data_IF_695618258990
#
_entry.id   IF_695618258990
#
_cell.length_a   1.000
_cell.length_b   1.000
_cell.length_c   1.000
_cell.angle_alpha   90.00
_cell.angle_beta   90.00
_cell.angle_gamma   90.00
#
_symmetry.space_group_name_H-M   'P 1'
#
loop_
_entity.id
_entity.type
_entity.pdbx_description
1 polymer ?
#
# COMPACT_ATOMS: atom_id res chain seq x y z
N UNK A 1 -14.03 -36.39 -1.44
CA UNK A 1 -12.58 -35.98 -2.22
C UNK A 1 -13.31 -34.66 -2.98
N UNK A 2 -13.02 -33.20 -1.84
CA UNK A 2 -13.62 -32.12 -2.49
C UNK A 2 -12.09 -31.97 -3.73
N UNK A 3 -12.33 -31.74 -4.98
CA UNK A 3 -11.74 -31.08 -6.24
C UNK A 3 -10.99 -29.55 -5.46
N UNK A 4 -9.65 -29.90 -4.83
CA UNK A 4 -9.09 -28.84 -4.78
C UNK A 4 -8.63 -27.62 -6.24
N UNK A 5 -9.31 -26.45 -6.34
CA UNK A 5 -8.90 -26.07 -6.87
C UNK A 5 -7.54 -25.08 -7.22
N UNK A 6 -7.18 -24.92 -7.91
CA UNK A 6 -5.78 -24.64 -8.24
C UNK A 6 -5.24 -23.79 -6.94
N UNK A 7 -4.24 -24.24 -6.35
CA UNK A 7 -3.53 -23.59 -5.07
C UNK A 7 -3.07 -22.28 -5.55
N UNK A 8 -3.70 -21.17 -5.40
CA UNK A 8 -3.70 -19.56 -5.42
C UNK A 8 -2.14 -19.77 -4.37
N UNK A 9 -1.35 -18.51 -5.15
CA UNK A 9 -0.06 -18.24 -4.63
C UNK A 9 -0.35 -17.98 -3.55
N UNK A 10 0.65 -18.26 -2.12
CA UNK A 10 0.37 -17.53 -0.93
C UNK A 10 -0.03 -15.90 -0.70
N UNK A 11 1.07 -15.25 -1.87
CA UNK A 11 0.82 -14.13 -1.58
C UNK A 11 -0.21 -13.74 -2.38
N UNK A 12 -1.05 -14.00 -3.16
CA UNK A 12 -2.03 -13.83 -4.51
C UNK A 12 -3.16 -12.62 -3.35
N UNK A 13 -3.53 -11.10 -3.99
CA UNK A 13 -3.83 -10.63 -3.28
C UNK A 13 -5.29 -10.08 -4.06
N UNK A 14 -6.57 -9.81 -3.12
CA UNK A 14 -7.99 -10.19 -3.29
C UNK A 14 -8.24 -8.36 -3.79
N UNK A 15 -8.02 -7.89 -4.76
CA UNK A 15 -8.35 -6.99 -5.66
C UNK A 15 -9.57 -5.97 -4.79
N UNK A 16 -10.46 -6.97 -4.84
CA UNK A 16 -11.89 -5.98 -3.91
C UNK A 16 -11.71 -5.36 -2.56
N UNK A 17 -10.74 -6.45 -1.45
CA UNK A 17 -10.17 -5.96 -0.69
C UNK A 17 -8.99 -5.53 -0.55
N UNK A 18 -8.42 -4.48 -1.76
CA UNK A 18 -8.15 -3.38 -1.35
C UNK A 18 -8.35 -1.54 -1.26
N UNK A 19 -9.98 -1.87 -1.09
CA UNK A 19 -10.50 -0.59 -1.04
C UNK A 19 -11.01 -0.68 0.65
N UNK A 20 -10.42 -0.02 1.18
CA UNK A 20 -11.39 0.00 2.54
C UNK A 20 -12.74 0.32 2.43
N UNK A 21 -13.28 1.39 1.99
CA UNK A 21 -14.60 1.58 1.69
C UNK A 21 -15.47 0.15 1.95
N UNK A 22 -14.99 -0.78 1.24
CA UNK A 22 -15.82 -1.83 0.41
C UNK A 22 -15.83 -2.74 2.04
N UNK A 23 -14.52 -3.02 2.73
CA UNK A 23 -14.73 -3.09 3.85
C UNK A 23 -15.52 -2.52 5.24
N UNK A 24 -15.39 -1.04 5.18
CA UNK A 24 -16.27 -0.49 6.10
C UNK A 24 -18.28 -0.35 5.90
N UNK A 25 -18.20 -1.22 4.36
CA UNK A 25 -19.64 -0.94 3.82
C UNK A 25 -20.16 -2.39 4.56
N UNK A 26 -19.01 -3.02 4.62
CA UNK A 26 -19.27 -4.50 5.04
C UNK A 26 -19.48 -4.22 7.08
N UNK A 27 -18.93 -3.40 7.46
CA UNK A 27 -18.82 -3.62 9.07
C UNK A 27 -20.40 -2.50 9.36
N UNK A 28 -20.31 -1.51 8.59
CA UNK A 28 -20.84 -0.24 9.32
C UNK A 28 -22.43 -0.38 8.63
N UNK A 29 -22.12 -1.15 7.40
CA UNK A 29 -23.16 -1.10 6.43
C UNK A 29 -23.32 0.29 5.42
N UNK A 30 -23.84 -0.07 4.06
CA UNK A 30 -23.50 0.69 2.96
C UNK A 30 -24.18 2.27 3.27
N UNK A 31 -25.47 2.44 3.90
CA UNK A 31 -25.68 3.92 4.13
C UNK A 31 -24.89 4.67 4.85
N UNK A 32 -24.65 4.46 5.90
CA UNK A 32 -24.25 5.09 6.82
C UNK A 32 -22.27 5.49 5.77
N UNK A 33 -21.99 4.70 5.55
CA UNK A 33 -21.29 5.26 4.93
C UNK A 33 -20.96 6.02 3.17
N UNK A 34 -22.11 6.04 3.00
CA UNK A 34 -22.69 7.01 1.83
C UNK A 34 -22.94 8.44 2.54
N UNK A 35 -23.03 8.23 3.63
CA UNK A 35 -23.82 9.34 4.50
C UNK A 35 -22.40 10.24 4.67
N UNK A 36 -21.22 9.71 4.70
CA UNK A 36 -20.13 10.46 5.41
C UNK A 36 -19.28 11.10 3.96
N UNK A 37 -19.41 9.65 2.92
CA UNK A 37 -18.65 10.61 1.49
C UNK A 37 -19.73 11.64 0.94
N UNK A 38 -20.80 11.66 0.95
CA UNK A 38 -22.33 12.78 0.48
C UNK A 38 -21.40 14.00 1.41
N UNK A 39 -21.57 14.18 2.07
CA UNK A 39 -21.06 15.14 3.01
C UNK A 39 -19.84 15.79 2.62
N UNK A 40 -18.94 14.93 1.43
CA UNK A 40 -17.64 15.34 1.37
C UNK A 40 -17.56 15.56 -0.13
N UNK A 41 -18.73 15.39 -0.57
CA UNK A 41 -18.99 15.66 -2.36
C UNK A 41 -19.90 17.21 -2.55
N UNK A 42 -19.85 17.61 -1.42
CA UNK A 42 -19.61 19.10 -1.50
C UNK A 42 -19.17 20.45 -2.32
N UNK A 43 -18.82 19.75 -3.97
CA UNK A 43 -18.09 20.75 -4.66
C UNK A 43 -17.96 20.56 -6.23
N UNK A 44 -18.43 20.99 -7.12
CA UNK A 44 -18.06 20.74 -8.49
C UNK A 44 -17.60 19.57 -9.99
N UNK A 45 -19.11 19.83 -10.43
CA UNK A 45 -19.16 18.74 -11.63
C UNK A 45 -17.73 19.04 -12.98
N UNK A 46 -16.69 19.34 -12.63
CA UNK A 46 -15.47 18.88 -13.63
C UNK A 46 -15.08 18.22 -14.04
N UNK A 47 -15.47 17.65 -14.94
CA UNK A 47 -14.96 16.31 -15.13
C UNK A 47 -13.70 16.04 -16.17
N UNK A 48 -12.68 16.07 -15.12
CA UNK A 48 -11.38 15.39 -15.89
C UNK A 48 -11.42 13.77 -15.83
N UNK A 49 -11.08 12.58 -16.37
CA UNK A 49 -11.40 11.46 -16.26
C UNK A 49 -10.18 10.73 -15.48
N UNK A 50 -10.03 11.13 -13.89
CA UNK A 50 -9.18 10.26 -13.11
C UNK A 50 -9.30 9.20 -13.35
N UNK A 51 -7.89 8.51 -13.84
CA UNK A 51 -7.68 6.98 -13.88
C UNK A 51 -8.08 6.28 -12.65
N UNK A 52 -8.70 5.49 -13.29
CA UNK A 52 -9.66 4.54 -11.78
C UNK A 52 -8.44 3.77 -11.65
N UNK A 53 -7.77 3.50 -9.81
CA UNK A 53 -6.71 3.05 -9.40
C UNK A 53 -7.32 1.80 -8.65
N UNK A 54 -6.57 0.22 -8.30
CA UNK A 54 -7.26 -0.03 -7.33
C UNK A 54 -6.62 0.03 -5.53
N UNK A 55 -4.98 0.58 -5.52
CA UNK A 55 -4.58 1.05 -4.04
C UNK A 55 -5.08 1.98 -3.69
N UNK A 56 -5.82 3.25 -4.11
CA UNK A 56 -6.65 4.54 -3.37
C UNK A 56 -7.55 4.95 -4.52
N UNK A 57 -8.73 5.71 -4.11
CA UNK A 57 -9.40 6.22 -4.93
C UNK A 57 -8.89 7.60 -5.06
N UNK A 58 -8.84 8.47 -5.92
CA UNK A 58 -8.68 9.56 -6.37
C UNK A 58 -9.56 10.59 -6.06
N UNK A 59 -9.28 11.39 -5.69
CA UNK A 59 -10.67 12.69 -4.93
C UNK A 59 -10.99 13.69 -5.72
N UNK A 60 -12.02 14.40 -5.51
CA UNK A 60 -12.56 15.12 -6.61
C UNK A 60 -11.86 16.62 -6.54
N UNK A 61 -11.11 17.06 -5.16
CA UNK A 61 -10.49 18.42 -5.12
C UNK A 61 -9.00 17.75 -5.35
N UNK A 62 -8.22 16.68 -5.86
CA UNK A 62 -7.16 17.01 -6.64
C UNK A 62 -6.46 17.59 -7.78
N UNK A 63 -5.76 18.08 -7.65
CA UNK A 63 -5.39 18.94 -8.96
C UNK A 63 -5.47 17.58 -9.92
N UNK A 64 -5.32 18.03 -11.54
CA UNK A 64 -4.96 16.84 -12.67
C UNK A 64 -3.55 16.68 -12.32
N UNK A 65 -3.61 15.08 -12.38
CA UNK A 65 -2.08 14.17 -12.34
C UNK A 65 -1.48 14.86 -13.62
N UNK A 66 -2.00 14.73 -15.01
CA UNK A 66 -0.88 15.25 -16.02
C UNK A 66 -0.09 14.08 -16.32
N UNK A 67 1.16 14.63 -17.22
CA UNK A 67 2.36 13.79 -17.08
C UNK A 67 3.19 14.17 -15.83
N UNK A 68 3.12 13.19 -14.54
CA UNK A 68 3.64 13.68 -13.18
C UNK A 68 5.38 13.50 -13.79
N UNK A 69 6.13 13.07 -14.62
CA UNK A 69 7.35 12.80 -15.21
C UNK A 69 8.02 11.53 -14.12
N UNK A 70 6.95 10.75 -13.77
CA UNK A 70 6.86 8.95 -12.89
C UNK A 70 6.50 7.93 -14.17
N UNK A 71 7.63 7.37 -14.14
CA UNK A 71 7.64 6.02 -14.88
C UNK A 71 7.97 4.51 -14.26
N UNK A 72 7.22 3.43 -15.19
CA UNK A 72 7.60 1.82 -14.58
C UNK A 72 8.25 0.96 -15.63
N UNK A 73 9.45 0.51 -15.70
CA UNK A 73 10.04 -0.48 -16.98
C UNK A 73 9.87 -1.77 -16.20
N UNK A 74 9.89 -2.61 -17.03
CA UNK A 74 10.47 -4.12 -16.76
C UNK A 74 11.54 -3.59 -16.83
N UNK A 75 12.48 -4.38 -16.06
CA UNK A 75 14.17 -4.96 -15.95
C UNK A 75 13.78 -6.78 -16.56
N UNK A 76 12.88 -7.21 -15.83
CA UNK A 76 13.42 -8.78 -16.46
C UNK A 76 12.82 -9.49 -15.95
N UNK A 77 12.39 -10.44 -16.82
CA UNK A 77 11.43 -11.73 -16.28
C UNK A 77 11.86 -13.10 -16.24
N UNK A 78 12.00 -13.71 -15.36
CA UNK A 78 12.91 -15.09 -14.88
C UNK A 78 11.54 -15.58 -13.90
N UNK A 79 11.48 -17.05 -14.52
CA UNK A 79 10.39 -18.47 -14.09
C UNK A 79 9.14 -17.74 -13.71
N UNK A 80 9.03 -17.23 -14.78
CA UNK A 80 7.07 -16.44 -14.21
C UNK A 80 7.39 -15.11 -13.28
N UNK A 81 8.51 -14.57 -13.21
CA UNK A 81 8.50 -13.67 -11.92
C UNK A 81 9.04 -12.88 -12.38
N UNK A 82 8.24 -11.05 -12.79
CA UNK A 82 8.78 -9.92 -13.28
C UNK A 82 9.37 -9.06 -12.69
N UNK A 83 10.65 -8.17 -12.44
CA UNK A 83 11.26 -7.23 -11.78
C UNK A 83 10.98 -6.10 -12.67
N UNK A 84 10.83 -4.97 -11.60
CA UNK A 84 10.52 -3.86 -12.26
C UNK A 84 11.33 -2.65 -11.62
N UNK A 85 11.36 -1.35 -12.17
CA UNK A 85 11.64 -0.20 -11.53
C UNK A 85 11.22 1.02 -11.91
N UNK A 86 10.52 1.93 -11.18
CA UNK A 86 10.64 3.05 -11.39
C UNK A 86 12.08 4.14 -11.99
N UNK A 87 11.58 5.05 -12.96
CA UNK A 87 11.92 5.68 -13.47
C UNK A 87 11.74 7.32 -13.45
N UNK A 88 12.63 8.28 -13.06
CA UNK A 88 12.34 9.36 -13.08
C UNK A 88 12.67 10.27 -14.40
N UNK A 89 11.94 11.34 -15.16
CA UNK A 89 12.22 11.95 -15.87
C UNK A 89 12.92 12.88 -15.55
N UNK A 90 13.94 13.86 -16.57
CA UNK A 90 15.04 14.66 -16.04
C UNK A 90 14.32 16.13 -15.21
N UNK A 91 13.03 16.43 -15.88
CA UNK A 91 12.24 17.22 -14.94
C UNK A 91 11.67 16.78 -13.32
N UNK A 92 11.23 15.61 -13.29
CA UNK A 92 10.87 15.22 -12.00
C UNK A 92 12.50 14.54 -11.42
N UNK A 93 13.74 14.51 -11.99
CA UNK A 93 14.79 14.56 -10.85
C UNK A 93 15.28 15.86 -11.01
N UNK A 94 15.20 16.91 -11.40
CA UNK A 94 14.78 18.34 -10.85
C UNK A 94 14.26 18.95 -9.66
N UNK A 95 13.26 18.15 -10.00
CA UNK A 95 12.26 18.41 -8.83
C UNK A 95 12.70 18.40 -7.42
N UNK A 96 12.88 17.20 -7.50
CA UNK A 96 13.30 16.21 -7.05
C UNK A 96 15.16 16.66 -5.93
N UNK A 97 15.82 17.39 -6.41
CA UNK A 97 16.96 18.08 -6.22
C UNK A 97 16.82 19.56 -5.58
N UNK A 98 15.37 20.17 -5.84
CA UNK A 98 14.68 21.38 -4.89
C UNK A 98 14.00 20.87 -4.07
N UNK A 99 13.53 19.65 -3.85
CA UNK A 99 13.12 18.96 -2.63
C UNK A 99 13.85 18.82 -1.73
N UNK A 100 14.97 18.22 -1.86
CA UNK A 100 16.11 17.95 -1.06
C UNK A 100 16.69 19.12 -0.46
N UNK A 101 16.82 20.57 -1.09
CA UNK A 101 17.34 21.42 -0.38
C UNK A 101 15.99 22.26 0.17
N UNK A 102 15.03 21.95 -0.06
CA UNK A 102 13.71 21.90 0.84
C UNK A 102 13.59 21.13 2.39
N UNK A 103 13.86 20.11 2.30
CA UNK A 103 14.45 19.32 3.49
C UNK A 103 15.63 20.11 4.10
N UNK A 104 16.87 19.89 3.60
CA UNK A 104 17.04 20.57 4.03
C UNK A 104 17.70 22.15 4.92
N UNK A 105 16.59 22.73 4.22
CA UNK A 105 16.40 24.10 4.86
C UNK A 105 15.12 24.19 6.39
N UNK A 106 15.01 22.82 6.71
CA UNK A 106 14.15 22.84 7.81
C UNK A 106 12.91 23.47 7.82
N UNK A 107 12.76 24.18 6.91
CA UNK A 107 11.27 25.22 7.05
C UNK A 107 10.08 24.24 6.09
N UNK A 108 8.95 24.13 6.48
CA UNK A 108 8.03 23.16 6.24
C UNK A 108 7.22 24.04 4.96
N UNK A 109 7.50 25.15 5.14
CA UNK A 109 6.87 26.13 3.93
C UNK A 109 7.30 25.76 2.63
N UNK A 110 8.44 25.74 2.55
CA UNK A 110 9.03 25.13 1.22
C UNK A 110 8.54 23.74 0.36
N UNK A 111 8.96 22.80 1.42
CA UNK A 111 8.00 21.32 0.85
C UNK A 111 6.15 22.13 0.44
N UNK A 112 5.44 22.68 1.42
CA UNK A 112 4.60 23.14 0.83
C UNK A 112 4.89 24.03 -0.34
N UNK A 113 4.91 24.86 -0.46
CA UNK A 113 5.68 25.89 -1.82
C UNK A 113 5.96 24.71 -3.40
N UNK A 114 7.12 23.79 -2.86
CA UNK A 114 7.20 22.77 -4.08
C UNK A 114 5.87 21.80 -4.28
N UNK A 115 4.67 21.26 -3.73
CA UNK A 115 4.11 20.44 -3.81
C UNK A 115 2.57 21.56 -4.32
N UNK A 116 2.84 23.03 -4.25
CA UNK A 116 1.84 23.42 -4.67
C UNK A 116 1.93 23.44 -6.48
N UNK A 117 3.71 23.85 -6.59
CA UNK A 117 3.71 23.82 -7.74
C UNK A 117 3.66 22.19 -8.40
N UNK A 118 4.17 21.48 -7.73
CA UNK A 118 4.48 19.76 -8.51
C UNK A 118 3.62 18.92 -7.79
N UNK A 119 1.88 18.80 -7.45
CA UNK A 119 1.24 18.71 -6.52
C UNK A 119 1.14 16.73 -6.63
N UNK A 120 2.27 15.97 -7.55
CA UNK A 120 2.34 14.93 -7.44
C UNK A 120 3.86 14.45 -7.48
N UNK A 121 4.76 15.35 -7.10
CA UNK A 121 5.94 14.90 -6.36
C UNK A 121 6.17 13.96 -5.06
N UNK A 122 6.26 12.81 -5.08
CA UNK A 122 5.94 11.73 -4.53
C UNK A 122 6.71 12.03 -2.31
N UNK A 123 8.16 12.15 -2.78
CA UNK A 123 8.48 12.40 -1.97
C UNK A 123 8.52 13.39 -0.64
N UNK A 124 8.17 14.80 -1.53
CA UNK A 124 7.48 15.76 -0.96
C UNK A 124 6.24 15.69 -0.31
N UNK A 125 5.20 14.88 -0.94
CA UNK A 125 4.00 14.08 -0.19
C UNK A 125 3.89 13.46 0.85
N UNK A 126 5.02 12.61 0.55
CA UNK A 126 5.05 11.52 2.16
C UNK A 126 6.35 12.46 3.12
N UNK A 127 7.09 13.44 2.73
CA UNK A 127 7.46 14.42 3.83
C UNK A 127 6.67 15.46 4.26
N UNK A 128 5.78 15.57 3.45
CA UNK A 128 4.78 16.70 4.14
C UNK A 128 3.96 16.00 4.97
N UNK A 129 3.20 15.07 4.89
CA UNK A 129 2.08 13.59 5.23
C UNK A 129 2.92 13.60 6.76
N UNK A 130 4.37 13.49 6.85
CA UNK A 130 5.18 13.40 8.09
C UNK A 130 4.37 14.21 9.13
N UNK A 131 5.09 15.46 8.59
CA UNK A 131 5.16 16.95 9.41
C UNK A 131 3.70 16.91 10.22
N UNK A 132 1.81 16.67 8.70
CA UNK A 132 0.91 16.68 9.34
C UNK A 132 0.52 15.78 10.57
N UNK A 133 1.05 14.57 10.61
CA UNK A 133 1.21 13.37 11.49
C UNK A 133 1.89 13.84 12.92
N UNK A 134 2.93 14.46 12.54
CA UNK A 134 3.32 14.89 14.06
C UNK A 134 2.52 16.17 14.98
N UNK A 135 2.00 17.18 13.81
CA UNK A 135 1.11 18.03 14.29
C UNK A 135 -0.52 17.62 14.54
N UNK A 136 -0.67 16.18 15.09
CA UNK A 136 -1.65 15.98 14.24
C UNK A 136 -2.56 15.86 13.68
N UNK A 137 -2.77 16.40 12.38
CA UNK A 137 -3.34 16.54 11.27
C UNK A 137 -3.43 15.16 10.75
N UNK A 138 -4.01 14.23 11.10
CA UNK A 138 -4.08 13.08 10.84
C UNK A 138 -5.03 12.92 9.51
N UNK A 139 -6.17 13.70 9.16
CA UNK A 139 -6.85 13.80 7.78
C UNK A 139 -5.83 13.93 6.46
N UNK A 140 -4.93 14.95 6.91
CA UNK A 140 -4.55 15.99 6.15
C UNK A 140 -3.19 14.73 5.44
N UNK A 141 -2.72 14.38 6.57
CA UNK A 141 -0.98 12.98 6.73
C UNK A 141 -1.78 12.05 5.30
N UNK A 142 -3.09 11.24 5.96
CA UNK A 142 -3.39 10.56 4.86
C UNK A 142 -3.96 10.37 3.61
N UNK A 143 -4.25 12.06 3.47
CA UNK A 143 -4.90 12.33 1.96
C UNK A 143 -3.68 12.48 1.06
N UNK A 144 -2.13 13.23 1.71
CA UNK A 144 -1.26 13.23 1.21
C UNK A 144 -0.55 11.71 0.46
N UNK A 145 -0.41 10.78 1.52
CA UNK A 145 -0.69 9.34 1.09
C UNK A 145 -0.89 9.29 0.45
N UNK A 146 -2.48 9.06 0.32
CA UNK A 146 -3.43 8.17 -0.89
C UNK A 146 -2.98 9.36 -1.95
N UNK A 147 -2.74 10.63 -2.55
CA UNK A 147 -2.31 11.36 -3.02
C UNK A 147 -0.99 11.02 -3.83
N UNK A 148 0.05 10.28 -2.97
CA UNK A 148 1.32 10.18 -3.44
C UNK A 148 0.92 8.02 -4.22
N UNK A 149 0.34 7.26 -3.49
CA UNK A 149 0.00 6.27 -4.09
C UNK A 149 -0.79 5.94 -5.58
N UNK A 150 -1.60 7.26 -5.63
CA UNK A 150 -2.09 7.54 -6.74
C UNK A 150 -1.32 7.89 -8.18
N UNK A 151 -0.40 8.86 -7.83
CA UNK A 151 0.75 8.98 -8.35
C UNK A 151 1.65 8.04 -8.88
N UNK A 152 2.29 6.89 -7.77
CA UNK A 152 2.63 5.56 -8.23
C UNK A 152 2.07 5.22 -8.97
N UNK A 153 0.61 4.64 -8.35
CA UNK A 153 0.16 3.49 -9.40
C UNK A 153 -0.10 3.87 -10.54
N UNK A 154 -0.59 5.36 -11.12
CA UNK A 154 -0.73 5.84 -12.38
C UNK A 154 0.54 5.36 -13.05
N UNK A 155 2.11 5.51 -12.50
CA UNK A 155 3.00 5.49 -13.21
C UNK A 155 3.96 3.78 -13.39
N UNK A 156 2.43 2.60 -13.03
CA UNK A 156 2.95 1.31 -13.36
C UNK A 156 2.94 1.06 -14.75
N UNK A 157 3.53 0.04 -14.52
CA UNK A 157 4.04 -0.64 -16.55
C UNK A 157 2.56 -1.57 -16.81
N UNK A 158 2.29 -1.39 -17.63
CA UNK A 158 0.59 -2.17 -17.75
C UNK A 158 1.21 -4.01 -17.51
N UNK A 159 2.09 -4.45 -17.69
CA UNK A 159 2.56 -5.68 -17.25
C UNK A 159 2.29 -5.79 -15.77
N UNK A 160 2.35 -4.95 -15.16
CA UNK A 160 3.36 -4.95 -13.60
C UNK A 160 1.24 -5.48 -12.90
N UNK A 161 1.22 -6.53 -12.51
CA UNK A 161 0.19 -6.78 -11.21
C UNK A 161 0.46 -7.12 -10.17
N UNK A 162 -0.53 -6.29 -9.75
CA UNK A 162 -0.76 -6.33 -8.02
C UNK A 162 -1.24 -7.60 -7.17
N UNK A 163 -2.26 -7.97 -7.91
CA UNK A 163 -2.50 -9.27 -7.60
C UNK A 163 -2.18 -10.72 -7.79
N UNK A 164 -0.73 -11.06 -8.57
CA UNK A 164 -0.22 -11.84 -8.90
C UNK A 164 0.29 -12.45 -8.56
N UNK A 165 1.11 -11.96 -7.56
CA UNK A 165 1.97 -11.97 -6.28
C UNK A 165 3.37 -12.44 -7.12
N UNK A 166 3.85 -11.88 -8.70
CA UNK A 166 5.06 -12.31 -9.36
C UNK A 166 5.49 -11.22 -9.93
N UNK A 167 5.19 -10.14 -8.98
CA UNK A 167 5.67 -8.80 -9.71
C UNK A 167 6.54 -8.30 -8.71
N UNK A 168 7.98 -8.41 -8.83
CA UNK A 168 9.17 -7.55 -7.62
C UNK A 168 9.82 -5.95 -7.85
N UNK A 169 10.01 -5.57 -7.06
CA UNK A 169 11.02 -4.35 -7.09
C UNK A 169 11.85 -4.41 -5.61
N UNK A 170 13.43 -3.91 -6.22
CA UNK A 170 14.38 -4.17 -5.17
C UNK A 170 14.84 -2.50 -4.27
N UNK A 171 14.10 -2.93 -2.98
CA UNK A 171 14.02 -1.66 -2.66
C UNK A 171 15.03 -0.54 -1.89
N UNK A 172 16.35 -1.73 -2.43
CA UNK A 172 17.43 -0.80 -2.27
C UNK A 172 18.09 0.22 -3.10
N UNK A 173 17.26 0.00 -4.23
CA UNK A 173 16.94 1.25 -5.28
C UNK A 173 16.04 2.44 -5.22
N UNK A 174 16.51 3.54 -4.83
CA UNK A 174 16.00 4.72 -4.36
C UNK A 174 14.59 5.18 -4.62
N UNK A 175 14.40 4.85 -6.16
CA UNK A 175 13.42 5.23 -6.89
C UNK A 175 12.23 4.33 -7.18
N UNK A 176 12.51 3.14 -5.94
CA UNK A 176 11.25 2.03 -5.92
C UNK A 176 10.76 2.32 -3.97
N UNK A 177 11.69 2.41 -3.43
CA UNK A 177 11.42 2.96 -2.22
C UNK A 177 10.51 3.90 -1.96
N UNK A 178 9.93 4.73 -2.73
CA UNK A 178 8.86 5.66 -2.43
C UNK A 178 7.40 4.80 -2.82
N UNK A 179 7.20 3.65 -3.35
CA UNK A 179 6.26 2.56 -3.42
C UNK A 179 6.22 1.79 -1.76
N UNK A 180 6.92 0.96 -1.36
CA UNK A 180 7.19 0.14 -0.08
C UNK A 180 7.08 1.60 0.77
N UNK A 181 7.11 2.56 1.17
CA UNK A 181 6.93 3.77 2.29
C UNK A 181 5.72 4.24 1.68
N UNK A 182 4.69 4.58 0.92
CA UNK A 182 3.55 5.17 1.07
C UNK A 182 2.48 3.94 0.81
N UNK A 183 2.93 2.55 0.96
CA UNK A 183 2.31 1.47 0.86
C UNK A 183 1.76 1.18 2.31
N UNK A 184 2.67 1.33 2.74
CA UNK A 184 3.14 0.86 4.49
C UNK A 184 2.75 2.04 5.39
N UNK A 185 3.21 3.23 4.99
CA UNK A 185 2.23 4.55 5.71
C UNK A 185 0.70 4.07 5.56
N UNK A 186 -0.04 3.84 4.51
CA UNK A 186 -0.92 3.64 4.02
C UNK A 186 -2.17 2.49 4.91
N UNK A 187 -1.20 1.12 4.52
CA UNK A 187 -1.40 0.17 5.68
C UNK A 187 -1.51 0.55 7.05
N UNK A 188 -0.84 1.62 7.62
CA UNK A 188 -0.80 1.80 9.00
C UNK A 188 -2.15 3.23 9.16
N UNK A 189 -2.49 3.59 8.15
CA UNK A 189 -3.64 4.33 8.49
C UNK A 189 -5.46 3.14 7.92
N UNK A 190 -5.10 2.59 7.47
CA UNK A 190 -5.85 1.43 7.04
C UNK A 190 -6.06 0.51 8.30
N UNK A 191 -5.34 0.06 8.72
CA UNK A 191 -5.08 -0.45 10.08
C UNK A 191 -5.74 0.40 11.25
N UNK A 192 -5.26 1.24 11.43
CA UNK A 192 -5.95 2.40 12.74
C UNK A 192 -7.37 2.75 12.54
N UNK A 193 -8.21 2.54 11.20
CA UNK A 193 -9.73 2.57 11.20
C UNK A 193 -10.05 0.94 11.16
N UNK A 194 -9.48 0.09 11.98
CA UNK A 194 -10.23 -1.02 11.75
C UNK A 194 -10.15 -1.87 10.59
N UNK A 195 -10.15 -1.78 9.51
CA UNK A 195 -9.91 -1.83 7.72
C UNK A 195 -8.85 -3.58 7.90
N UNK A 196 -9.23 -4.34 8.55
CA UNK A 196 -8.19 -5.65 9.36
C UNK A 196 -7.52 -6.39 8.04
N UNK A 197 -8.72 -6.76 7.32
CA UNK A 197 -8.89 -7.02 5.71
C UNK A 197 -8.41 -6.70 4.96
N UNK A 198 -8.13 -5.62 4.81
CA UNK A 198 -7.85 -4.26 3.59
C UNK A 198 -6.19 -4.38 4.07
N UNK A 199 -5.89 -3.86 5.60
CA UNK A 199 -4.69 -4.46 6.13
C UNK A 199 -3.73 -5.04 5.87
N UNK A 200 -4.07 -6.67 5.59
CA UNK A 200 -3.93 -7.88 5.52
C UNK A 200 -3.14 -8.04 3.98
N UNK A 201 -4.54 -7.09 2.71
CA UNK A 201 -3.96 -7.10 1.73
C UNK A 201 -2.84 -6.47 1.17
N UNK A 202 -2.47 -5.11 2.16
CA UNK A 202 -1.32 -4.59 1.81
C UNK A 202 -0.27 -5.02 2.55
N UNK A 203 -0.03 -5.78 3.62
CA UNK A 203 0.60 -6.66 3.92
C UNK A 203 1.21 -7.56 3.08
N UNK A 204 0.65 -8.20 2.34
CA UNK A 204 0.47 -9.30 1.36
C UNK A 204 0.94 -8.62 0.18
N UNK A 205 0.99 -7.44 -0.06
CA UNK A 205 1.53 -6.23 -1.39
C UNK A 205 2.74 -6.27 -1.52
N UNK A 206 3.30 -5.74 0.15
CA UNK A 206 4.44 -5.48 0.38
C UNK A 206 5.74 -6.71 0.04
N UNK A 207 5.02 -7.43 0.82
CA UNK A 207 5.79 -8.79 1.05
C UNK A 207 5.63 -9.44 -0.90
N UNK A 208 4.26 -9.18 -1.32
CA UNK A 208 4.97 -10.10 -3.04
C UNK A 208 6.06 -9.11 -3.70
N UNK A 209 6.42 -7.45 -3.38
CA UNK A 209 7.22 -6.65 -4.29
C UNK A 209 8.77 -7.37 -3.35
N UNK A 210 8.97 -7.83 -2.37
CA UNK A 210 10.74 -8.16 -1.98
C UNK A 210 9.62 -9.06 -0.30
N UNK A 211 9.58 -10.69 -1.06
CA UNK A 211 8.92 -11.83 -0.11
C UNK A 211 10.36 -12.23 0.88
N UNK A 212 11.62 -11.85 0.15
CA UNK A 212 12.49 -12.62 1.08
C UNK A 212 13.66 -11.84 1.59
N UNK A 213 13.65 -10.24 0.84
CA UNK A 213 13.90 -9.10 1.60
C UNK A 213 13.12 -8.12 3.14
N UNK A 214 11.86 -8.53 2.74
CA UNK A 214 10.46 -8.06 3.95
C UNK A 214 11.16 -6.32 4.67
N UNK A 215 11.67 -5.19 3.54
CA UNK A 215 12.66 -4.15 4.12
C UNK A 215 12.12 -4.03 5.27
N UNK A 216 10.82 -3.85 5.25
CA UNK A 216 9.85 -3.02 6.34
C UNK A 216 9.51 -3.66 7.51
N UNK A 217 9.34 -4.96 7.78
CA UNK A 217 9.91 -6.17 8.48
C UNK A 217 7.92 -6.53 8.46
N UNK A 218 7.33 -6.18 7.61
CA UNK A 218 6.02 -6.50 7.87
C UNK A 218 5.49 -7.86 8.16
N UNK A 219 6.38 -8.51 8.09
CA UNK A 219 5.87 -10.33 8.60
C UNK A 219 6.28 -10.14 10.57
N UNK A 220 6.39 -8.99 10.94
CA UNK A 220 6.44 -8.63 12.20
C UNK A 220 4.54 -8.28 12.96
N UNK A 221 3.77 -8.15 12.37
CA UNK A 221 1.93 -7.34 12.32
C UNK A 221 1.56 -8.14 11.22
N UNK A 222 1.98 -8.89 10.39
CA UNK A 222 1.05 -9.74 9.21
C UNK A 222 -0.01 -10.81 9.91
N UNK A 223 0.61 -10.92 11.24
CA UNK A 223 -0.17 -12.21 11.57
C UNK A 223 -1.35 -11.23 12.76
N UNK A 224 -1.29 -10.29 13.47
CA UNK A 224 -2.32 -9.68 13.77
C UNK A 224 -3.25 -8.88 12.87
N UNK A 225 -3.15 -8.96 11.47
CA UNK A 225 -4.11 -8.18 10.55
C UNK A 225 -4.78 -9.48 10.18
N UNK A 226 -3.96 -10.88 10.13
CA UNK A 226 -4.47 -11.69 9.33
C UNK A 226 -5.51 -12.41 10.93
N UNK A 227 -5.16 -12.51 11.71
CA UNK A 227 -6.03 -13.13 13.04
C UNK A 227 -7.27 -12.01 13.03
N UNK A 228 -7.40 -10.75 12.79
CA UNK A 228 -8.48 -9.55 13.04
C UNK A 228 -9.52 -9.75 11.87
N UNK A 229 -8.95 -10.24 10.84
CA UNK A 229 -9.65 -10.51 9.36
C UNK A 229 -9.87 -11.71 9.40
N UNK A 230 -10.15 -12.49 10.32
CA UNK A 230 -10.29 -14.12 10.36
C UNK A 230 -9.82 -15.34 9.32
N UNK A 231 -8.20 -14.47 8.98
CA UNK A 231 -7.44 -15.58 7.75
C UNK A 231 -6.99 -16.56 8.45
N UNK A 232 -7.29 -17.36 9.36
CA UNK A 232 -6.87 -18.64 9.79
C UNK A 232 -5.93 -19.14 9.16
N UNK A 233 -7.06 -19.85 8.37
CA UNK A 233 -5.95 -21.11 7.04
C UNK A 233 -4.73 -20.77 6.76
N UNK A 234 -5.76 -19.10 6.19
CA UNK A 234 -4.12 -18.20 5.27
C UNK A 234 -2.73 -18.37 5.98
N UNK A 235 -3.13 -17.81 7.61
CA UNK A 235 -1.38 -17.47 8.55
C UNK A 235 -1.10 -18.87 8.30
N UNK A 236 -1.95 -20.19 8.86
CA UNK A 236 -1.27 -21.12 9.45
C UNK A 236 -0.60 -21.91 8.11
N UNK A 237 -1.00 -21.39 6.46
CA UNK A 237 -0.23 -22.05 5.60
C UNK A 237 0.91 -21.17 5.31
N UNK A 238 0.74 -19.88 5.49
CA UNK A 238 1.51 -19.11 5.62
C UNK A 238 3.04 -19.53 6.50
N UNK A 239 2.67 -19.43 7.49
CA UNK A 239 3.55 -20.29 8.84
C UNK A 239 4.37 -21.30 8.19
N UNK A 240 3.33 -22.49 7.90
CA UNK A 240 4.00 -23.55 7.66
C UNK A 240 5.07 -23.55 6.00
N UNK A 241 4.49 -23.04 5.10
CA UNK A 241 5.06 -22.66 3.81
C UNK A 241 6.60 -21.96 4.51
N UNK A 242 6.67 -21.16 5.11
CA UNK A 242 7.43 -20.44 5.37
C UNK A 242 8.76 -20.66 6.54
N UNK A 243 8.12 -20.87 7.32
CA UNK A 243 9.21 -21.85 7.95
C UNK A 243 10.25 -21.98 7.87
N UNK A 244 10.71 -22.78 6.93
CA UNK A 244 11.70 -23.80 6.11
C UNK A 244 13.30 -22.46 6.04
N UNK A 245 12.21 -21.10 5.35
CA UNK A 245 13.27 -19.89 4.80
C UNK A 245 13.05 -19.00 5.86
N UNK A 246 12.52 -18.85 6.72
CA UNK A 246 12.05 -17.23 7.55
C UNK A 246 12.33 -17.35 9.01
N UNK A 247 12.23 -19.05 9.52
CA UNK A 247 11.64 -19.50 10.77
C UNK A 247 10.89 -18.46 11.69
N UNK A 248 9.84 -18.13 11.57
CA UNK A 248 8.79 -17.44 11.73
C UNK A 248 8.17 -18.59 13.11
N UNK A 249 8.60 -19.48 13.78
CA UNK A 249 8.24 -19.94 15.07
C UNK A 249 9.41 -19.39 16.30
N UNK A 250 10.23 -18.72 15.68
CA UNK A 250 11.35 -17.95 16.72
C UNK A 250 11.02 -16.54 16.61
N UNK A 251 9.46 -15.78 15.89
CA UNK A 251 9.32 -15.32 15.90
C UNK A 251 8.08 -15.17 17.04
N UNK A 252 8.08 -14.01 18.22
CA UNK A 252 6.84 -14.31 19.29
C UNK A 252 5.50 -14.38 18.43
N UNK A 253 5.26 -13.20 17.87
CA UNK A 253 4.00 -13.41 17.75
C UNK A 253 3.54 -14.03 16.79
N UNK A 254 4.31 -14.61 16.08
CA UNK A 254 3.98 -15.56 15.43
C UNK A 254 3.28 -16.80 15.99
N UNK A 255 3.90 -17.23 16.66
CA UNK A 255 4.23 -18.81 17.99
C UNK A 255 2.94 -18.71 18.85
N UNK A 256 2.23 -17.83 19.07
CA UNK A 256 1.00 -17.18 19.69
C UNK A 256 -0.05 -17.15 18.45
N UNK A 257 0.08 -16.37 17.41
CA UNK A 257 -0.95 -16.06 16.48
C UNK A 257 -1.76 -17.31 16.29
N UNK A 258 -0.52 -18.80 15.68
CA UNK A 258 -1.16 -19.74 15.01
C UNK A 258 -1.64 -20.53 16.09
N UNK A 259 -1.01 -20.44 17.40
CA UNK A 259 -1.85 -21.32 18.53
C UNK A 259 -3.01 -20.52 18.27
N UNK A 260 -3.56 -19.34 18.42
CA UNK A 260 -5.08 -18.76 18.40
C UNK A 260 -6.05 -18.98 16.88
N UNK A 261 -4.80 -19.35 15.68
CA UNK A 261 -5.81 -19.67 14.44
C UNK A 261 -6.29 -21.16 14.51
N UNK A 262 -5.36 -21.79 14.76
CA UNK A 262 -6.05 -23.16 15.21
C UNK A 262 -6.63 -23.50 16.21
N UNK A 263 -6.78 -22.88 17.54
CA UNK A 263 -7.93 -22.89 18.65
C UNK A 263 -9.48 -22.05 17.80
N UNK A 264 -9.16 -21.68 16.79
CA UNK A 264 -10.56 -20.84 16.15
C UNK A 264 -10.59 -21.73 15.00
N UNK A 265 -10.06 -22.76 14.74
CA UNK A 265 -10.52 -23.73 13.52
C UNK A 265 -11.18 -24.72 14.27
N UNK A 266 -10.69 -25.07 15.22
CA UNK A 266 -11.44 -26.21 16.29
C UNK A 266 -10.23 -27.48 16.04
N UNK A 267 -9.01 -26.91 15.29
CA UNK A 267 -7.66 -27.97 16.05
C UNK A 267 -7.22 -28.02 16.46
N UNK A 268 -6.68 -29.22 17.12
CA UNK A 268 -6.08 -29.54 18.42
C UNK A 268 -3.95 -28.69 17.57
N UNK A 269 -4.11 -28.09 18.54
CA UNK A 269 -2.35 -27.31 18.37
C UNK A 269 -1.50 -28.49 18.16
#
# INVERSE_FOLDING_TARGET
MHALGPKKGILNIEHRSLNPNNELKRIFGSKIVQNEQSKRRGGSRTRGHLKTTWLVSPKENWPPIGKPGLSMSLVKTENGVSTFTYEHSINYQQVQVKFLDAVESLNPDNIVGLINLHPYHVDALLQLSELCRLSEDLPMAAELIERALYCLECAFHPSFSLASGNCRLDYRRQENRALFIAVFKHLMFVGARACCRTALEFCKLLLSLEPEGDPLGVLLTIDFYALRAQKYEWLIRLASEWEPSRNLSQLPNFAFSIAVAHFQLGQDV
#
